data_IF_479988822238
#
_entry.id   IF_479988822238
#
_cell.length_a   1.000
_cell.length_b   1.000
_cell.length_c   1.000
_cell.angle_alpha   90.00
_cell.angle_beta   90.00
_cell.angle_gamma   90.00
#
_symmetry.space_group_name_H-M   'P 1'
#
loop_
_entity.id
_entity.type
_entity.pdbx_description
1 polymer ?
#
# COMPACT_ATOMS: atom_id res chain seq x y z
N UNK A 1 10.27 -12.14 -5.78
CA UNK A 1 10.65 -12.91 -6.98
C UNK A 1 11.27 -11.66 -7.94
N UNK A 2 12.49 -11.26 -8.91
CA UNK A 2 12.70 -10.09 -9.43
C UNK A 2 11.26 -9.75 -10.59
N UNK A 3 11.70 -8.57 -10.88
CA UNK A 3 10.47 -7.53 -12.24
C UNK A 3 10.16 -8.72 -13.25
N UNK A 4 11.18 -8.93 -13.79
CA UNK A 4 11.34 -9.60 -14.48
C UNK A 4 10.83 -10.95 -14.48
N UNK A 5 11.08 -11.86 -13.67
CA UNK A 5 10.30 -13.32 -13.56
C UNK A 5 8.62 -12.81 -13.33
N UNK A 6 8.75 -11.88 -12.20
CA UNK A 6 7.58 -11.53 -12.04
C UNK A 6 6.55 -11.04 -12.59
N UNK A 7 6.93 -10.59 -14.17
CA UNK A 7 6.36 -10.25 -15.26
C UNK A 7 6.05 -11.29 -15.83
N UNK A 8 6.80 -12.25 -16.08
CA UNK A 8 6.44 -13.83 -17.06
C UNK A 8 5.60 -14.62 -16.23
N UNK A 9 5.88 -14.37 -14.79
CA UNK A 9 4.83 -15.23 -13.96
C UNK A 9 3.37 -14.77 -14.25
N UNK A 10 2.81 -13.86 -14.38
CA UNK A 10 2.09 -12.84 -14.62
C UNK A 10 1.34 -12.86 -15.78
N UNK A 11 2.24 -12.90 -16.71
CA UNK A 11 2.49 -13.42 -18.01
C UNK A 11 1.49 -14.67 -18.08
N UNK A 12 2.31 -15.69 -17.82
CA UNK A 12 1.27 -17.20 -17.63
C UNK A 12 0.21 -17.40 -17.08
N UNK A 13 -0.06 -16.56 -15.87
CA UNK A 13 -1.60 -16.52 -15.18
C UNK A 13 -2.71 -16.55 -16.64
N UNK A 14 -2.37 -15.31 -17.52
CA UNK A 14 -3.06 -15.32 -18.04
C UNK A 14 -4.59 -14.00 -17.95
N UNK A 15 -4.01 -13.50 -16.68
CA UNK A 15 -5.20 -12.21 -16.07
C UNK A 15 -5.32 -10.97 -16.91
N UNK A 16 -4.10 -10.42 -17.77
CA UNK A 16 -3.80 -9.21 -18.18
C UNK A 16 -3.94 -8.28 -16.74
N UNK A 17 -3.06 -8.64 -16.03
CA UNK A 17 -2.63 -7.74 -15.19
C UNK A 17 -1.08 -6.62 -15.40
N UNK A 18 -1.57 -5.45 -15.09
CA UNK A 18 -0.01 -4.35 -15.75
C UNK A 18 0.21 -4.33 -14.43
N UNK A 19 1.80 -4.30 -14.33
CA UNK A 19 2.85 -4.04 -13.29
C UNK A 19 2.90 -2.74 -12.99
N UNK A 20 2.30 -2.09 -11.90
CA UNK A 20 2.63 -0.86 -11.24
C UNK A 20 4.35 -0.32 -12.07
N UNK A 21 4.65 0.63 -12.25
CA UNK A 21 6.05 0.76 -12.69
C UNK A 21 6.32 1.79 -11.34
N UNK A 22 7.70 1.04 -10.22
CA UNK A 22 7.81 1.68 -9.29
C UNK A 22 9.08 2.32 -9.36
N UNK A 23 9.05 3.90 -8.69
CA UNK A 23 10.17 4.33 -8.64
C UNK A 23 11.17 4.48 -7.61
N UNK A 24 12.42 5.08 -7.01
CA UNK A 24 12.68 4.96 -5.71
C UNK A 24 12.21 6.45 -5.00
N UNK A 25 11.97 6.65 -4.02
CA UNK A 25 11.90 7.68 -3.04
C UNK A 25 13.37 8.71 -3.09
N UNK A 26 13.59 9.42 -2.73
CA UNK A 26 14.44 10.37 -2.67
C UNK A 26 15.58 9.82 -0.93
N UNK A 27 15.11 8.60 -0.14
CA UNK A 27 15.75 8.29 0.87
C UNK A 27 17.11 7.73 0.86
N UNK A 28 17.83 7.72 1.96
CA UNK A 28 18.64 6.91 2.04
C UNK A 28 19.32 5.41 1.97
N UNK A 29 18.50 4.81 2.01
CA UNK A 29 18.16 3.36 2.37
C UNK A 29 18.89 2.56 1.10
N UNK A 30 20.38 2.62 1.56
CA UNK A 30 21.33 2.11 0.27
C UNK A 30 22.13 1.07 1.05
N UNK A 31 22.26 -0.47 0.21
CA UNK A 31 23.31 -1.37 0.51
C UNK A 31 24.53 -0.99 0.46
N UNK A 32 25.92 -0.34 0.64
CA UNK A 32 26.75 -0.38 -0.01
C UNK A 32 26.34 0.27 -1.83
N UNK A 33 25.81 1.84 -1.06
CA UNK A 33 25.34 2.53 -2.32
C UNK A 33 24.69 1.96 -3.85
N UNK A 34 24.03 0.74 -3.42
CA UNK A 34 23.07 -0.15 -4.20
C UNK A 34 21.38 -0.28 -3.25
N UNK A 35 20.97 0.05 -4.28
CA UNK A 35 19.34 -0.32 -3.62
C UNK A 35 19.33 -1.81 -4.25
N UNK A 36 19.15 -2.60 -3.63
CA UNK A 36 18.81 -4.17 -3.43
C UNK A 36 17.81 -4.66 -4.55
N UNK A 37 17.45 -5.90 -4.78
CA UNK A 37 16.48 -6.24 -5.65
C UNK A 37 14.98 -6.13 -5.20
N UNK A 38 14.40 -5.44 -6.16
CA UNK A 38 13.12 -5.00 -6.51
C UNK A 38 12.33 -6.79 -6.38
N UNK A 39 11.91 -6.87 -5.16
CA UNK A 39 11.41 -8.47 -4.86
C UNK A 39 9.66 -8.62 -4.84
N UNK A 40 9.33 -7.20 -4.02
CA UNK A 40 7.96 -6.92 -4.30
C UNK A 40 6.98 -6.27 -4.94
N UNK A 41 5.89 -6.44 -5.54
CA UNK A 41 5.60 -5.81 -6.39
C UNK A 41 3.61 -5.61 -6.55
N UNK A 42 3.62 -4.21 -7.38
CA UNK A 42 2.20 -4.11 -7.37
C UNK A 42 1.42 -4.25 -8.69
N UNK A 43 0.71 -4.73 -8.71
CA UNK A 43 -0.09 -5.35 -10.04
C UNK A 43 -1.36 -4.95 -10.26
N UNK A 44 -2.00 -3.93 -11.04
CA UNK A 44 -3.26 -3.48 -11.20
C UNK A 44 -4.14 -4.38 -12.54
N UNK A 45 -5.41 -4.36 -12.69
CA UNK A 45 -5.86 -4.79 -13.55
C UNK A 45 -7.15 -3.86 -14.23
N UNK A 46 -7.12 -3.87 -15.45
CA UNK A 46 -8.51 -2.75 -15.60
C UNK A 46 -8.05 -1.12 -16.19
N UNK A 47 -8.51 -0.70 -17.55
CA UNK A 47 -8.23 0.32 -18.28
C UNK A 47 -7.46 1.45 -17.78
N UNK A 48 -8.68 1.96 -16.86
CA UNK A 48 -8.28 3.15 -15.82
C UNK A 48 -7.10 3.01 -14.73
N UNK A 49 -6.69 1.81 -14.42
CA UNK A 49 -6.41 1.51 -13.19
C UNK A 49 -5.23 1.25 -12.80
N UNK A 50 -4.28 2.41 -14.18
CA UNK A 50 -3.00 2.85 -13.17
C UNK A 50 -2.87 3.42 -12.21
N UNK A 51 -2.15 3.25 -11.34
CA UNK A 51 -1.95 4.34 -10.63
C UNK A 51 -1.00 5.36 -10.59
N UNK A 52 -1.38 6.41 -10.23
CA UNK A 52 -0.58 7.87 -10.62
C UNK A 52 0.80 8.11 -10.28
N UNK A 53 1.13 6.93 -9.37
CA UNK A 53 3.16 6.57 -8.88
C UNK A 53 2.40 5.57 -8.21
N UNK A 54 4.06 5.01 -8.25
CA UNK A 54 4.49 4.04 -7.36
C UNK A 54 5.46 4.05 -7.01
N UNK A 55 6.00 4.05 -5.40
CA UNK A 55 7.67 4.44 -5.07
C UNK A 55 7.63 2.99 -3.90
N UNK A 56 9.29 3.01 -3.94
CA UNK A 56 9.97 2.65 -2.93
C UNK A 56 10.03 3.54 -1.79
N UNK A 57 9.67 3.23 -0.54
CA UNK A 57 9.83 4.09 0.45
C UNK A 57 11.54 3.67 1.39
N UNK A 58 12.48 4.52 1.17
CA UNK A 58 13.68 4.49 1.76
C UNK A 58 13.98 4.64 2.74
N UNK A 59 13.05 5.53 3.34
CA UNK A 59 13.08 6.46 4.70
C UNK A 59 12.47 5.39 5.54
N UNK A 60 11.81 4.23 5.85
CA UNK A 60 11.45 3.72 6.52
C UNK A 60 11.72 2.09 7.11
N UNK A 61 13.06 2.14 8.12
CA UNK A 61 13.85 1.19 8.79
C UNK A 61 13.22 0.68 9.87
N UNK A 62 11.98 -0.52 9.32
CA UNK A 62 11.08 -1.24 10.38
C UNK A 62 10.90 -2.86 10.11
N UNK A 63 11.74 -3.21 9.04
CA UNK A 63 11.94 -4.11 8.24
C UNK A 63 13.44 -4.36 7.19
N UNK A 64 13.47 -5.63 7.37
CA UNK A 64 14.54 -6.18 6.25
C UNK A 64 14.05 -6.44 4.70
N UNK A 65 12.68 -5.43 4.63
CA UNK A 65 12.19 -5.46 3.31
C UNK A 65 11.74 -3.53 3.14
N UNK A 66 11.95 -3.48 1.88
CA UNK A 66 11.23 -1.44 1.94
C UNK A 66 9.77 -1.88 1.62
N UNK A 67 9.07 -0.92 2.04
CA UNK A 67 7.56 -1.23 1.82
C UNK A 67 7.38 -0.08 0.07
N UNK A 68 6.25 -0.49 -0.85
CA UNK A 68 6.31 0.18 -1.77
C UNK A 68 5.08 0.56 -2.08
N UNK A 69 5.19 1.43 -2.21
CA UNK A 69 3.56 2.04 -1.85
C UNK A 69 2.83 3.14 -3.20
N UNK A 70 1.58 2.90 -3.87
CA UNK A 70 1.25 3.35 -4.71
C UNK A 70 -0.61 4.16 -4.92
N UNK A 71 0.09 5.07 -5.33
CA UNK A 71 -1.75 5.99 -5.19
C UNK A 71 -2.34 5.71 -6.62
N UNK A 72 -3.74 5.72 -6.40
CA UNK A 72 -4.82 5.61 -7.35
C UNK A 72 -5.57 6.66 -7.46
N UNK A 73 -6.26 7.63 -8.11
CA UNK A 73 -7.44 8.34 -8.23
C UNK A 73 -8.95 7.61 -8.17
N UNK A 74 -9.73 7.90 -7.32
CA UNK A 74 -10.47 7.30 -6.95
C UNK A 74 -11.54 7.42 -8.03
N UNK A 75 -11.92 8.63 -8.67
CA UNK A 75 -12.20 9.13 -9.89
C UNK A 75 -11.97 8.96 -10.88
N UNK A 76 -10.67 7.83 -11.44
CA UNK A 76 -10.42 7.13 -12.16
C UNK A 76 -10.39 6.13 -12.21
N UNK A 77 -11.12 5.68 -11.05
CA UNK A 77 -11.48 4.11 -10.92
C UNK A 77 -12.88 4.02 -11.32
N UNK A 78 -13.03 4.09 -12.56
CA UNK A 78 -14.35 3.91 -13.27
C UNK A 78 -14.62 2.57 -12.91
N UNK A 79 -15.58 2.89 -11.38
CA UNK A 79 -16.67 1.81 -11.25
C UNK A 79 -17.93 2.01 -11.91
N UNK A 80 -18.94 1.38 -12.58
CA UNK A 80 -19.84 1.59 -12.75
C UNK A 80 -20.49 1.93 -11.51
N UNK A 81 -21.14 2.78 -11.52
CA UNK A 81 -21.89 3.55 -10.19
C UNK A 81 -23.21 2.60 -9.60
N UNK A 82 -23.10 1.54 -10.31
CA UNK A 82 -24.53 0.96 -10.65
C UNK A 82 -24.20 -0.29 -9.46
N UNK A 83 -23.17 -0.52 -9.01
CA UNK A 83 -22.28 -1.90 -8.19
C UNK A 83 -21.75 -1.85 -6.88
N UNK A 84 -21.60 -0.54 -6.56
CA UNK A 84 -21.29 -0.11 -5.33
C UNK A 84 -22.69 0.20 -4.14
N UNK A 85 -24.00 0.70 -4.79
CA UNK A 85 -24.90 0.72 -4.47
C UNK A 85 -25.32 -0.57 -4.06
N UNK A 86 -25.06 -1.33 -4.86
CA UNK A 86 -25.52 -2.91 -4.54
C UNK A 86 -25.22 -3.77 -3.40
N UNK A 87 -23.98 -3.12 -2.69
CA UNK A 87 -23.45 -4.07 -1.90
C UNK A 87 -23.09 -3.44 -0.54
N UNK A 88 -23.42 -2.20 -0.30
CA UNK A 88 -23.85 -1.41 1.29
C UNK A 88 -24.05 -2.71 2.02
N UNK A 89 -25.03 -3.21 1.59
CA UNK A 89 -25.57 -4.38 3.09
C UNK A 89 -24.69 -5.53 2.73
N UNK A 90 -23.33 -5.39 1.70
CA UNK A 90 -22.54 -6.57 2.32
C UNK A 90 -21.36 -6.21 2.77
N UNK A 91 -20.82 -5.09 3.12
CA UNK A 91 -19.20 -4.93 3.55
C UNK A 91 -19.40 -5.16 5.19
N UNK A 92 -18.70 -5.93 5.15
CA UNK A 92 -18.62 -6.86 6.45
C UNK A 92 -17.68 -6.12 6.85
N UNK A 93 -16.99 -4.49 7.37
CA UNK A 93 -15.71 -4.51 8.05
C UNK A 93 -15.62 -4.88 9.29
N UNK A 94 -14.43 -5.82 9.13
CA UNK A 94 -13.51 -6.23 10.25
C UNK A 94 -12.67 -5.29 10.86
N UNK A 95 -12.81 -4.33 10.86
CA UNK A 95 -12.13 -2.95 11.57
C UNK A 95 -11.61 -3.55 13.18
N UNK A 96 -10.57 -3.94 13.53
CA UNK A 96 -9.68 -4.26 14.61
C UNK A 96 -9.93 -2.88 15.63
N UNK A 97 -9.63 -2.02 14.91
CA UNK A 97 -9.57 -0.75 16.00
C UNK A 97 -10.80 -0.06 15.85
N UNK A 98 -12.27 -0.61 15.13
CA UNK A 98 -13.53 -0.18 15.88
C UNK A 98 -13.65 -0.06 17.46
N UNK A 99 -13.02 -1.33 17.83
CA UNK A 99 -12.84 -1.02 19.70
C UNK A 99 -12.29 0.43 20.11
N UNK A 100 -11.11 0.97 19.59
CA UNK A 100 -10.77 2.32 20.01
C UNK A 100 -11.33 3.17 19.37
N UNK A 101 -12.97 3.13 18.69
CA UNK A 101 -13.79 4.58 18.55
C UNK A 101 -14.90 4.33 19.64
N UNK A 102 -15.24 3.49 19.46
CA UNK A 102 -16.11 3.27 21.17
C UNK A 102 -15.77 3.20 22.21
N UNK A 103 -14.10 3.45 22.55
CA UNK A 103 -13.30 4.08 23.87
C UNK A 103 -13.10 5.43 23.90
N UNK A 104 -14.04 6.16 24.73
CA UNK A 104 -13.71 7.45 25.00
C UNK A 104 -12.54 7.04 25.77
N UNK A 105 -10.91 7.09 25.34
CA UNK A 105 -10.42 7.39 25.73
C UNK A 105 -9.94 8.50 25.60
N UNK A 106 -9.99 9.36 26.65
CA UNK A 106 -9.28 11.10 27.22
C UNK A 106 -7.52 10.45 26.57
N UNK A 107 -7.39 10.99 25.69
CA UNK A 107 -5.96 11.17 25.07
C UNK A 107 -4.77 11.38 26.16
N UNK A 108 -5.71 12.00 26.93
CA UNK A 108 -4.25 13.22 27.84
C UNK A 108 -4.02 11.80 29.07
N UNK A 109 -4.75 11.09 29.34
CA UNK A 109 -4.49 10.20 30.38
C UNK A 109 -3.38 8.85 30.02
N UNK A 110 -3.88 8.45 28.28
CA UNK A 110 -2.55 7.62 27.76
C UNK A 110 -1.29 8.41 28.28
N UNK A 111 -1.15 9.37 28.16
CA UNK A 111 0.15 9.97 27.55
C UNK A 111 0.55 10.51 28.68
N UNK A 112 0.37 10.34 30.18
CA UNK A 112 0.62 10.78 31.37
C UNK A 112 2.26 10.34 31.84
N UNK A 113 1.91 8.80 31.54
CA UNK A 113 3.42 8.32 31.28
C UNK A 113 4.55 7.98 30.73
N UNK A 114 3.90 8.95 29.70
CA UNK A 114 5.21 8.93 28.40
C UNK A 114 6.02 10.21 28.25
N UNK A 115 5.43 11.24 28.75
CA UNK A 115 6.27 12.56 29.14
C UNK A 115 7.39 12.13 30.22
N UNK A 116 8.55 11.61 29.81
CA UNK A 116 9.92 11.63 30.52
C UNK A 116 10.24 13.09 30.59
N UNK A 117 9.86 13.40 31.99
CA UNK A 117 10.96 14.86 32.43
C UNK A 117 12.39 14.64 32.61
N UNK A 118 12.55 15.15 31.53
CA UNK A 118 13.95 15.50 31.46
C UNK A 118 14.17 17.41 31.01
#
# INVERSE_FOLDING_TARGET
MDTPSSKKFTLKLGTGFQNAKVTNSTGSRYNKNTVGRIIDHIYCAGLNNRPNWCTVNRYMDLSDHMPITAQWNLDALEVPAKKLLLAENNFVSHNRFTVLAETEIVLNELCVGLIDTV
#
